data_IF_106436211054
#
_entry.id   IF_106436211054
#
_cell.length_a   1.000
_cell.length_b   1.000
_cell.length_c   1.000
_cell.angle_alpha   90.00
_cell.angle_beta   90.00
_cell.angle_gamma   90.00
#
_symmetry.space_group_name_H-M   'P 1'
#
loop_
_entity.id
_entity.type
_entity.pdbx_description
1 polymer ?
#
# COMPACT_ATOMS: atom_id res chain seq x y z
N UNK A 1 -8.92 37.64 2.61
CA UNK A 1 -10.06 37.43 3.85
C UNK A 1 -11.29 36.33 4.17
N UNK A 2 -11.82 36.29 5.11
CA UNK A 2 -12.63 35.29 5.28
C UNK A 2 -14.05 35.85 5.98
N UNK A 3 -14.95 34.94 4.80
CA UNK A 3 -16.59 35.25 5.26
C UNK A 3 -17.13 34.01 5.02
N UNK A 4 -18.67 33.55 4.81
CA UNK A 4 -19.42 32.22 4.40
C UNK A 4 -20.08 32.45 2.88
N UNK A 5 -20.21 31.84 2.34
CA UNK A 5 -20.79 31.50 0.97
C UNK A 5 -22.52 31.47 1.26
N UNK A 6 -22.60 32.89 0.70
CA UNK A 6 -24.06 33.25 1.23
C UNK A 6 -25.31 32.55 0.02
N UNK A 7 -25.04 32.38 -1.07
CA UNK A 7 -25.73 31.61 -2.06
C UNK A 7 -24.71 31.19 -3.22
N UNK A 8 -25.42 30.22 -4.10
CA UNK A 8 -24.43 29.58 -5.35
C UNK A 8 -26.07 29.12 -6.06
N UNK A 9 -25.30 28.68 -7.10
CA UNK A 9 -26.40 28.78 -8.70
C UNK A 9 -25.94 27.87 -9.34
N UNK A 10 -26.63 26.88 -10.06
CA UNK A 10 -25.44 26.42 -10.84
C UNK A 10 -25.83 27.57 -12.31
N UNK A 11 -24.46 27.51 -13.31
CA UNK A 11 -24.58 28.03 -14.18
C UNK A 11 -25.83 27.64 -15.52
N UNK A 12 -26.50 28.25 -16.59
CA UNK A 12 -26.88 27.48 -17.29
C UNK A 12 -26.59 27.03 -18.81
N UNK A 13 -24.96 27.00 -18.30
CA UNK A 13 -24.41 26.83 -19.94
C UNK A 13 -23.95 25.34 -19.74
N UNK A 14 -24.05 24.85 -21.05
CA UNK A 14 -23.62 23.30 -21.05
C UNK A 14 -22.55 22.30 -20.79
N UNK A 15 -21.69 22.95 -19.65
CA UNK A 15 -21.01 22.28 -18.55
C UNK A 15 -21.21 21.75 -17.76
N UNK A 16 -21.37 20.62 -17.49
CA UNK A 16 -21.95 19.57 -16.18
C UNK A 16 -21.88 20.53 -14.91
N UNK A 17 -20.48 20.93 -14.98
CA UNK A 17 -20.23 21.12 -13.21
C UNK A 17 -19.82 22.61 -12.99
N UNK A 18 -20.43 23.77 -13.87
CA UNK A 18 -19.92 25.07 -13.98
C UNK A 18 -21.30 25.81 -13.16
N UNK A 19 -20.85 26.68 -12.42
CA UNK A 19 -21.34 27.15 -10.89
C UNK A 19 -20.96 28.72 -10.56
N UNK A 20 -21.80 29.60 -10.02
CA UNK A 20 -21.62 30.75 -9.60
C UNK A 20 -22.41 31.09 -8.40
N UNK A 21 -21.33 32.21 -7.49
CA UNK A 21 -22.28 32.43 -6.08
C UNK A 21 -21.87 33.45 -5.85
N UNK A 22 -22.02 34.32 -4.01
CA UNK A 22 -21.70 35.29 -4.04
C UNK A 22 -21.52 34.48 -2.13
N UNK A 23 -19.89 35.34 -1.74
CA UNK A 23 -19.59 35.37 -0.57
C UNK A 23 -20.04 36.32 -0.05
N UNK A 24 -20.37 36.66 1.40
CA UNK A 24 -21.31 37.74 2.32
C UNK A 24 -20.17 38.45 2.39
N UNK A 25 -20.14 39.78 2.41
CA UNK A 25 -19.45 40.76 2.75
C UNK A 25 -19.30 40.79 4.00
N UNK A 26 -18.40 40.91 5.00
CA UNK A 26 -18.36 41.40 6.22
C UNK A 26 -18.28 43.03 6.59
N UNK A 27 -18.35 44.31 5.80
CA UNK A 27 -17.85 45.41 6.03
C UNK A 27 -19.48 45.90 5.61
N UNK A 28 -20.37 45.44 5.30
CA UNK A 28 -21.45 46.08 5.04
C UNK A 28 -22.02 46.14 3.58
N UNK A 29 -20.80 46.02 2.61
CA UNK A 29 -21.03 46.64 1.24
C UNK A 29 -21.18 45.62 0.37
N UNK A 30 -21.46 45.78 -0.97
CA UNK A 30 -22.05 44.26 -1.72
C UNK A 30 -21.14 43.00 -1.18
N UNK A 31 -21.57 41.99 -1.64
CA UNK A 31 -20.96 41.11 -2.08
C UNK A 31 -19.85 40.27 -2.52
N UNK A 32 -19.52 39.22 -2.78
CA UNK A 32 -18.29 39.30 -3.42
C UNK A 32 -18.94 38.13 -4.58
N UNK A 33 -18.91 38.25 -5.74
CA UNK A 33 -19.56 37.34 -7.01
C UNK A 33 -18.08 36.29 -7.45
N UNK A 34 -18.19 35.03 -7.40
CA UNK A 34 -17.43 34.14 -7.68
C UNK A 34 -17.98 33.54 -8.90
N UNK A 35 -17.01 32.29 -9.32
CA UNK A 35 -17.27 31.38 -10.54
C UNK A 35 -16.37 29.80 -9.89
N UNK A 36 -17.01 28.91 -10.91
CA UNK A 36 -16.29 27.75 -10.40
C UNK A 36 -14.83 27.47 -10.45
N UNK A 37 -14.88 28.68 -11.92
CA UNK A 37 -13.32 28.92 -11.91
C UNK A 37 -12.17 29.48 -10.58
N UNK A 38 -12.97 29.81 -9.94
CA UNK A 38 -12.38 30.49 -8.42
C UNK A 38 -12.20 29.23 -7.84
N UNK A 39 -12.83 28.74 -7.80
CA UNK A 39 -12.27 27.95 -6.57
C UNK A 39 -10.99 26.81 -7.21
N UNK A 40 -10.10 25.35 -6.66
CA UNK A 40 -9.17 24.93 -6.91
C UNK A 40 -9.71 23.37 -6.57
N UNK A 41 -10.21 22.49 -7.69
CA UNK A 41 -10.87 21.17 -7.86
C UNK A 41 -11.92 21.00 -6.78
N UNK A 42 -13.11 22.04 -6.77
CA UNK A 42 -14.59 21.70 -6.01
C UNK A 42 -15.75 21.91 -6.99
N UNK A 43 -16.02 20.44 -6.29
CA UNK A 43 -17.46 19.75 -7.41
C UNK A 43 -18.68 20.89 -6.78
N UNK A 44 -19.41 20.87 -7.36
CA UNK A 44 -20.77 21.84 -7.08
C UNK A 44 -21.07 21.26 -5.61
N UNK A 45 -21.39 20.06 -5.52
CA UNK A 45 -22.00 19.05 -4.74
C UNK A 45 -21.27 19.55 -3.40
N UNK A 46 -19.97 20.22 -3.36
CA UNK A 46 -19.43 20.04 -1.98
C UNK A 46 -19.37 21.41 -1.19
N UNK A 47 -20.46 22.45 -1.87
CA UNK A 47 -20.92 23.57 -1.62
C UNK A 47 -22.03 24.40 -1.62
N UNK A 48 -22.30 24.78 -0.17
CA UNK A 48 -23.62 25.14 0.75
C UNK A 48 -23.37 26.61 0.78
N UNK A 49 -24.59 27.17 1.33
CA UNK A 49 -24.82 28.41 1.92
C UNK A 49 -24.24 28.17 2.98
N UNK A 50 -23.53 29.24 3.76
CA UNK A 50 -22.98 29.01 5.26
C UNK A 50 -21.98 28.79 5.50
N UNK A 51 -21.24 28.07 4.25
CA UNK A 51 -19.85 27.56 4.08
C UNK A 51 -18.78 28.68 4.17
N UNK A 52 -17.71 28.15 5.29
CA UNK A 52 -17.15 29.56 5.51
C UNK A 52 -15.97 29.14 4.24
N UNK A 53 -15.15 30.12 4.29
CA UNK A 53 -13.93 30.44 2.68
C UNK A 53 -12.60 31.47 3.13
N UNK A 54 -11.97 31.21 2.63
CA UNK A 54 -10.63 32.26 2.28
C UNK A 54 -10.33 32.26 1.22
N UNK A 55 -10.60 34.18 1.21
CA UNK A 55 -10.10 34.13 -0.49
C UNK A 55 -9.44 35.88 -0.62
N UNK A 56 -9.30 36.13 -2.44
CA UNK A 56 -8.61 37.21 -2.33
C UNK A 56 -9.08 38.03 -3.06
N UNK A 57 -10.17 39.16 -2.58
CA UNK A 57 -10.79 40.11 -2.78
C UNK A 57 -10.27 41.03 -3.85
N UNK A 58 -11.16 41.23 -5.06
CA UNK A 58 -10.63 42.08 -6.15
C UNK A 58 -12.02 43.00 -6.69
N UNK A 59 -11.88 44.17 -6.36
CA UNK A 59 -12.61 45.60 -6.96
C UNK A 59 -12.54 45.88 -7.99
N UNK A 60 -13.45 45.96 -9.17
CA UNK A 60 -13.27 46.19 -10.55
C UNK A 60 -15.25 47.09 -11.11
N UNK A 61 -14.77 48.13 -11.61
CA UNK A 61 -15.85 48.58 -12.13
C UNK A 61 -17.26 48.66 -11.50
N UNK A 62 -17.15 48.70 -10.25
CA UNK A 62 -17.91 49.00 -8.78
C UNK A 62 -18.80 47.49 -8.73
N UNK A 63 -18.17 46.35 -9.09
CA UNK A 63 -18.25 45.28 -8.88
C UNK A 63 -17.24 44.68 -8.12
N UNK A 64 -17.53 43.99 -6.85
CA UNK A 64 -16.50 42.80 -6.00
C UNK A 64 -16.45 41.42 -6.38
N UNK A 65 -15.27 41.02 -6.59
CA UNK A 65 -14.59 39.88 -6.92
C UNK A 65 -14.14 38.87 -5.76
N UNK A 66 -14.22 37.53 -5.87
CA UNK A 66 -13.52 36.55 -5.05
C UNK A 66 -12.65 36.08 -5.93
N UNK A 67 -11.21 35.74 -5.79
CA UNK A 67 -10.61 35.10 -6.35
C UNK A 67 -9.82 34.08 -5.46
N UNK A 68 -9.45 33.28 -6.07
CA UNK A 68 -8.17 32.21 -5.14
C UNK A 68 -9.04 31.64 -3.70
N UNK A 69 -10.31 31.33 -4.02
CA UNK A 69 -11.09 30.32 -3.46
C UNK A 69 -11.06 29.12 -2.55
N UNK A 70 -10.62 29.26 -0.65
CA UNK A 70 -10.19 27.77 -0.20
C UNK A 70 -11.03 27.57 0.98
N UNK A 71 -11.66 26.30 0.88
CA UNK A 71 -12.72 26.07 2.19
C UNK A 71 -11.75 26.04 3.07
N UNK A 72 -12.50 26.55 4.37
CA UNK A 72 -12.15 26.03 5.59
C UNK A 72 -12.69 25.11 6.24
N UNK A 73 -13.73 24.29 6.56
CA UNK A 73 -14.19 23.20 6.59
C UNK A 73 -13.91 21.82 6.02
N UNK A 74 -12.94 21.55 5.05
CA UNK A 74 -12.16 20.65 4.98
C UNK A 74 -11.70 20.20 6.09
N UNK A 75 -11.92 19.15 6.89
CA UNK A 75 -11.16 18.23 7.78
C UNK A 75 -9.77 17.82 6.90
N UNK A 76 -9.03 18.50 6.92
CA UNK A 76 -7.87 18.40 6.17
C UNK A 76 -7.07 17.15 6.19
N UNK A 77 -7.68 16.26 4.84
CA UNK A 77 -6.57 15.15 4.87
C UNK A 77 -5.10 15.49 4.33
N UNK A 78 -4.95 17.12 4.55
CA UNK A 78 -3.37 17.18 3.88
C UNK A 78 -2.96 18.34 4.60
N UNK A 79 -3.20 18.57 6.26
CA UNK A 79 -2.45 19.39 7.11
C UNK A 79 -1.61 18.44 7.78
N UNK A 80 -0.32 18.47 7.27
CA UNK A 80 0.87 16.97 8.37
C UNK A 80 0.71 18.59 9.64
N UNK A 81 0.11 18.29 10.94
CA UNK A 81 0.26 18.83 12.01
C UNK A 81 1.42 19.69 12.09
N UNK A 82 1.56 21.25 12.06
CA UNK A 82 3.22 21.57 12.11
C UNK A 82 3.29 21.44 13.83
N UNK A 83 3.49 20.14 14.19
CA UNK A 83 4.35 20.05 15.56
C UNK A 83 5.74 19.87 15.47
N UNK A 84 6.43 20.62 15.77
CA UNK A 84 7.88 20.71 15.51
C UNK A 84 8.78 20.40 14.48
N UNK A 85 9.19 21.33 13.42
CA UNK A 85 10.19 20.96 12.42
C UNK A 85 11.43 20.55 12.98
N UNK A 86 11.72 19.32 13.74
CA UNK A 86 13.11 18.88 13.56
C UNK A 86 13.19 18.47 12.16
N UNK A 87 13.52 18.88 11.14
CA UNK A 87 14.16 18.96 9.81
C UNK A 87 14.88 17.48 10.22
N UNK A 88 14.01 16.63 9.51
CA UNK A 88 14.39 15.00 9.30
C UNK A 88 15.56 15.01 8.43
N UNK A 89 16.66 14.37 8.43
CA UNK A 89 17.60 14.08 7.31
C UNK A 89 16.95 13.10 6.25
N UNK A 90 17.33 12.68 5.28
CA UNK A 90 16.78 12.07 4.40
C UNK A 90 17.44 10.02 5.17
N UNK A 91 18.88 9.99 5.92
CA UNK A 91 19.04 9.36 6.49
C UNK A 91 17.75 9.10 7.64
N UNK A 92 17.85 10.20 8.35
CA UNK A 92 16.66 9.69 9.54
C UNK A 92 15.37 9.64 9.03
N UNK A 93 14.66 9.59 7.61
CA UNK A 93 13.86 8.86 7.42
C UNK A 93 13.45 7.45 6.73
N UNK A 94 15.15 7.32 5.99
CA UNK A 94 15.00 5.88 5.96
C UNK A 94 15.13 4.97 7.23
N UNK A 95 15.85 5.30 8.25
CA UNK A 95 16.04 5.04 9.63
C UNK A 95 14.68 4.59 10.06
N UNK A 96 13.73 5.38 9.92
CA UNK A 96 12.39 5.31 10.37
C UNK A 96 11.78 4.85 10.10
N UNK A 97 11.61 4.33 8.25
CA UNK A 97 10.67 3.41 7.74
C UNK A 97 11.28 1.90 8.16
N UNK A 98 12.52 1.61 8.23
CA UNK A 98 13.34 0.09 8.70
C UNK A 98 12.59 0.14 10.00
N UNK A 99 12.64 1.05 10.70
CA UNK A 99 12.23 1.05 12.62
C UNK A 99 10.83 0.77 12.70
N UNK A 100 10.00 1.38 11.70
CA UNK A 100 8.25 1.00 11.43
C UNK A 100 8.33 -0.56 11.19
N UNK A 101 8.94 -1.44 10.19
CA UNK A 101 8.90 -2.66 10.14
C UNK A 101 9.12 -3.56 11.08
N UNK A 102 10.21 -3.08 12.33
CA UNK A 102 10.33 -3.66 13.51
C UNK A 102 8.91 -4.13 13.89
N UNK A 103 8.08 -3.14 13.76
CA UNK A 103 7.10 -3.36 14.62
C UNK A 103 6.31 -4.30 14.16
N UNK A 104 6.63 -5.91 13.14
CA UNK A 104 6.47 -6.95 13.14
C UNK A 104 6.24 -7.57 14.47
N UNK A 105 7.41 -7.58 15.19
CA UNK A 105 8.12 -8.30 16.46
C UNK A 105 6.73 -8.10 17.21
N UNK A 106 5.94 -7.51 17.55
CA UNK A 106 5.17 -7.18 18.40
C UNK A 106 3.41 -8.06 17.74
N UNK A 107 3.26 -8.66 16.82
CA UNK A 107 2.01 -8.92 16.05
C UNK A 107 1.84 -10.37 16.30
N UNK A 108 0.75 -10.67 17.65
CA UNK A 108 0.95 -11.93 17.65
C UNK A 108 -0.85 -12.77 16.99
N UNK A 109 -0.88 -11.94 16.41
CA UNK A 109 -2.08 -13.15 15.92
C UNK A 109 -1.83 -13.16 14.54
N UNK A 110 -1.64 -14.92 14.14
CA UNK A 110 -1.77 -15.18 13.23
C UNK A 110 -1.61 -14.51 11.36
N UNK A 111 -3.03 -14.13 11.25
CA UNK A 111 -3.49 -13.55 10.49
C UNK A 111 -2.96 -12.07 9.80
N UNK A 112 -3.00 -11.03 11.37
CA UNK A 112 -2.15 -10.23 11.35
C UNK A 112 -0.41 -10.21 10.90
N UNK A 113 0.36 -11.70 11.30
CA UNK A 113 1.17 -11.59 11.07
C UNK A 113 1.42 -12.16 9.44
N UNK A 114 0.52 -12.55 9.11
CA UNK A 114 0.92 -13.05 7.44
C UNK A 114 0.55 -12.36 6.19
N UNK A 115 -0.54 -11.34 7.00
CA UNK A 115 -0.78 -9.76 6.38
C UNK A 115 0.64 -8.84 6.55
N UNK A 116 1.48 -8.50 7.67
CA UNK A 116 2.66 -7.99 7.73
C UNK A 116 3.33 -8.96 6.59
N UNK A 117 3.67 -9.79 6.44
CA UNK A 117 4.36 -10.34 5.74
C UNK A 117 4.75 -9.97 4.33
N UNK A 118 3.60 -10.62 4.18
CA UNK A 118 2.85 -9.97 2.72
C UNK A 118 3.06 -8.81 2.16
N UNK A 119 3.06 -7.86 3.22
CA UNK A 119 3.75 -6.47 2.67
C UNK A 119 4.89 -6.48 2.73
N UNK A 120 5.74 -6.79 3.90
CA UNK A 120 7.45 -6.64 3.76
C UNK A 120 7.50 -7.19 2.18
N UNK A 121 7.03 -8.56 2.16
CA UNK A 121 7.09 -9.07 0.44
C UNK A 121 6.75 -7.93 -0.86
N UNK A 122 5.73 -7.82 -0.72
CA UNK A 122 5.61 -6.43 -2.23
C UNK A 122 6.35 -5.08 -2.06
N UNK A 123 7.23 -4.56 -0.64
CA UNK A 123 7.77 -3.75 -0.11
C UNK A 123 9.26 -4.07 -0.89
N UNK A 124 9.70 -5.16 -0.56
CA UNK A 124 10.97 -5.84 -1.09
C UNK A 124 11.08 -5.62 -2.68
N UNK A 125 9.97 -4.89 -3.67
CA UNK A 125 10.14 -5.09 -4.78
C UNK A 125 9.31 -6.77 -5.56
N UNK A 126 8.80 -7.19 -4.30
CA UNK A 126 8.18 -8.65 -5.08
C UNK A 126 6.72 -7.92 -5.69
N UNK A 127 6.71 -7.38 -7.25
CA UNK A 127 5.20 -7.00 -7.87
C UNK A 127 4.27 -8.26 -8.20
N UNK A 128 4.55 -9.15 -8.15
CA UNK A 128 3.72 -10.52 -8.61
C UNK A 128 3.63 -11.54 -7.12
N UNK A 129 3.44 -10.75 -6.22
CA UNK A 129 3.08 -11.81 -4.70
C UNK A 129 1.40 -11.51 -4.58
N UNK A 130 0.91 -12.84 -3.81
CA UNK A 130 -0.20 -12.57 -4.25
C UNK A 130 -0.81 -13.59 -2.74
N UNK A 131 -1.91 -13.47 -2.16
CA UNK A 131 -2.42 -13.88 -0.78
C UNK A 131 -3.60 -14.82 -1.12
N UNK A 132 -3.47 -15.99 -0.85
CA UNK A 132 -4.82 -16.96 -0.99
C UNK A 132 -5.97 -16.56 0.18
N UNK A 133 -6.99 -16.97 0.11
CA UNK A 133 -8.44 -16.75 0.61
C UNK A 133 -8.53 -17.25 1.85
N UNK A 134 -8.44 -17.06 3.09
CA UNK A 134 -8.42 -17.27 4.49
C UNK A 134 -9.71 -18.17 4.02
N UNK A 135 -11.08 -18.00 4.03
CA UNK A 135 -11.95 -18.61 4.23
C UNK A 135 -12.10 -20.04 3.49
N UNK A 136 -10.62 -20.00 2.78
CA UNK A 136 -11.03 -21.79 2.14
C UNK A 136 -9.60 -22.82 2.41
N UNK A 137 -9.34 -22.38 3.56
CA UNK A 137 -8.00 -22.42 3.79
C UNK A 137 -7.59 -23.91 4.23
N UNK A 138 -8.14 -25.15 4.12
CA UNK A 138 -8.02 -26.38 4.88
C UNK A 138 -6.71 -27.18 4.04
N UNK A 139 -5.56 -26.93 4.49
CA UNK A 139 -4.27 -26.95 3.62
C UNK A 139 -3.75 -26.40 2.71
N UNK A 140 -4.30 -24.87 2.67
CA UNK A 140 -3.55 -23.82 1.72
C UNK A 140 -2.54 -22.90 2.52
N UNK A 141 -1.36 -22.83 1.64
CA UNK A 141 -0.31 -21.85 2.07
C UNK A 141 -1.18 -20.52 2.21
N UNK A 142 -0.16 -19.18 2.58
CA UNK A 142 -0.45 -17.93 2.66
C UNK A 142 -0.34 -17.37 2.01
N UNK A 143 0.58 -17.70 0.87
CA UNK A 143 0.16 -16.96 -0.44
C UNK A 143 2.02 -17.76 -1.18
N UNK A 144 1.63 -16.84 -2.21
CA UNK A 144 2.77 -17.37 -3.78
C UNK A 144 3.53 -16.01 -4.15
N UNK A 145 4.39 -16.04 -4.72
CA UNK A 145 4.77 -15.17 -5.43
C UNK A 145 5.97 -15.71 -6.61
N UNK A 146 5.83 -14.63 -7.62
CA UNK A 146 7.12 -14.80 -8.89
C UNK A 146 7.97 -13.36 -8.78
N UNK A 147 9.00 -13.86 -9.01
CA UNK A 147 10.29 -12.73 -9.51
C UNK A 147 11.45 -13.46 -10.36
N UNK A 148 11.43 -12.63 -11.31
CA UNK A 148 12.86 -13.42 -12.29
C UNK A 148 12.02 -14.99 -12.51
N UNK A 149 13.09 -15.39 -12.59
CA UNK A 149 13.26 -17.18 -12.87
C UNK A 149 12.95 -17.82 -11.21
N UNK A 150 12.25 -17.39 -10.39
CA UNK A 150 12.26 -17.73 -8.96
C UNK A 150 10.80 -17.78 -8.65
N UNK A 151 10.43 -18.75 -8.38
CA UNK A 151 8.88 -18.98 -7.59
C UNK A 151 8.16 -19.98 -6.35
N UNK A 152 8.02 -19.08 -5.06
CA UNK A 152 8.16 -19.25 -3.89
C UNK A 152 6.41 -19.65 -4.03
N UNK A 153 6.26 -20.66 -2.95
CA UNK A 153 5.04 -20.64 -2.43
C UNK A 153 5.44 -20.93 -0.75
N UNK A 154 4.60 -19.53 0.40
CA UNK A 154 4.98 -19.49 1.30
C UNK A 154 3.67 -19.49 2.26
N UNK A 155 4.30 -19.53 3.49
CA UNK A 155 3.16 -20.17 4.87
C UNK A 155 4.17 -19.26 5.87
N UNK A 156 3.34 -18.69 6.49
CA UNK A 156 4.17 -17.94 8.12
C UNK A 156 3.57 -18.63 9.02
N UNK A 157 4.15 -18.54 10.24
CA UNK A 157 4.17 -19.40 11.90
C UNK A 157 4.68 -18.06 12.56
N UNK A 158 3.98 -17.92 13.51
CA UNK A 158 4.14 -17.26 14.91
C UNK A 158 5.03 -18.58 15.58
N UNK A 159 4.97 -20.15 15.33
CA UNK A 159 5.63 -21.12 16.01
C UNK A 159 6.66 -21.45 15.27
N UNK A 160 7.82 -21.77 16.16
CA UNK A 160 9.61 -21.71 16.14
C UNK A 160 9.36 -23.25 15.75
N UNK A 161 8.78 -24.20 16.27
CA UNK A 161 8.73 -25.36 16.48
C UNK A 161 7.86 -26.11 14.99
N UNK A 162 8.07 -25.61 13.80
CA UNK A 162 6.48 -25.53 12.85
C UNK A 162 6.89 -27.31 12.02
N UNK A 163 8.23 -27.95 12.14
CA UNK A 163 8.43 -28.86 11.77
C UNK A 163 7.56 -29.79 11.33
N UNK A 164 7.08 -30.39 13.04
CA UNK A 164 6.33 -31.94 13.47
C UNK A 164 4.83 -32.01 12.93
N UNK A 165 4.27 -30.59 12.91
CA UNK A 165 3.07 -30.49 12.63
C UNK A 165 2.47 -29.33 11.09
N UNK A 166 3.69 -29.09 10.74
CA UNK A 166 3.68 -28.35 9.18
C UNK A 166 3.82 -29.43 8.06
N UNK A 167 4.42 -30.64 8.78
CA UNK A 167 5.03 -31.50 7.43
C UNK A 167 4.06 -31.92 6.27
N UNK A 168 2.59 -32.13 7.01
CA UNK A 168 1.75 -32.43 5.76
C UNK A 168 1.23 -31.54 4.75
N UNK A 169 1.43 -30.48 5.41
CA UNK A 169 1.04 -28.91 4.79
C UNK A 169 2.26 -28.37 3.56
N UNK A 170 3.51 -29.41 3.96
CA UNK A 170 5.08 -28.88 3.36
C UNK A 170 5.18 -29.47 2.17
N UNK A 171 4.48 -30.91 2.16
CA UNK A 171 4.37 -31.83 1.86
C UNK A 171 2.87 -31.46 0.37
N UNK A 172 2.26 -30.77 0.52
CA UNK A 172 1.19 -30.32 -0.61
C UNK A 172 1.64 -29.19 -1.09
N UNK A 173 2.68 -28.22 -0.72
CA UNK A 173 3.14 -27.39 -1.86
C UNK A 173 3.84 -28.13 -2.14
N UNK A 174 5.34 -28.60 -2.10
CA UNK A 174 6.03 -29.33 -2.67
C UNK A 174 4.82 -29.99 -3.71
N UNK A 175 3.94 -30.83 -3.80
CA UNK A 175 3.11 -31.53 -4.84
C UNK A 175 2.77 -30.38 -5.35
N UNK A 176 2.25 -29.50 -5.09
CA UNK A 176 1.55 -28.32 -6.28
C UNK A 176 2.42 -27.41 -6.92
N UNK A 177 3.82 -27.57 -6.30
CA UNK A 177 5.12 -27.14 -7.34
C UNK A 177 5.85 -27.76 -7.66
N UNK A 178 5.65 -29.35 -7.80
CA UNK A 178 5.87 -30.46 -8.76
C UNK A 178 5.49 -30.31 -10.08
N UNK A 179 4.13 -29.48 -10.66
CA UNK A 179 3.43 -29.15 -12.02
C UNK A 179 4.79 -28.93 -12.99
N UNK A 180 4.21 -29.52 -13.76
CA UNK A 180 5.86 -29.10 -15.22
C UNK A 180 5.42 -27.77 -15.84
N UNK A 181 4.54 -27.19 -16.27
CA UNK A 181 4.60 -26.86 -16.45
C UNK A 181 4.03 -25.35 -16.36
N UNK A 182 2.00 -24.94 -15.36
CA UNK A 182 1.85 -23.68 -15.12
C UNK A 182 0.85 -24.78 -13.35
N UNK A 183 1.32 -23.83 -12.92
CA UNK A 183 0.64 -23.59 -11.63
C UNK A 183 -1.17 -22.68 -11.87
N UNK A 184 -2.30 -23.31 -11.51
CA UNK A 184 -3.49 -22.20 -11.41
C UNK A 184 -3.71 -22.18 -9.72
N UNK A 185 -3.38 -20.91 -9.49
CA UNK A 185 -4.01 -20.77 -8.00
C UNK A 185 -5.18 -19.65 -7.65
N UNK A 186 -6.19 -19.55 -6.93
CA UNK A 186 -7.32 -18.63 -6.44
C UNK A 186 -6.49 -17.68 -5.20
N UNK A 187 -6.20 -16.29 -6.34
CA UNK A 187 -5.67 -15.26 -5.55
C UNK A 187 -6.74 -14.76 -4.76
N UNK A 188 -6.52 -13.39 -3.56
CA UNK A 188 -7.16 -12.49 -3.18
C UNK A 188 -7.11 -10.84 -3.79
N UNK A 189 -7.99 -10.91 -4.28
CA UNK A 189 -8.40 -9.58 -4.65
C UNK A 189 -8.31 -8.45 -3.96
N UNK A 190 -8.11 -7.08 -4.40
CA UNK A 190 -8.05 -5.61 -3.22
C UNK A 190 -9.65 -5.49 -2.99
N UNK A 191 -10.61 -6.00 -3.34
CA UNK A 191 -12.07 -5.92 -2.72
C UNK A 191 -12.49 -7.34 -1.91
N UNK A 192 -11.75 -8.12 -1.71
CA UNK A 192 -11.91 -9.22 -1.08
C UNK A 192 -12.10 -10.57 -1.71
N UNK A 193 -12.54 -10.77 -3.54
CA UNK A 193 -13.30 -11.30 -3.82
C UNK A 193 -12.14 -12.46 -4.34
N UNK A 194 -12.15 -13.56 -4.68
CA UNK A 194 -11.29 -14.41 -5.46
C UNK A 194 -11.26 -14.28 -6.92
N UNK A 195 -9.82 -14.57 -7.54
CA UNK A 195 -9.60 -14.68 -8.79
C UNK A 195 -8.65 -16.27 -9.31
N UNK A 196 -8.65 -16.57 -9.79
CA UNK A 196 -7.78 -17.47 -10.43
C UNK A 196 -6.59 -16.80 -11.27
N UNK A 197 -5.36 -17.49 -10.70
CA UNK A 197 -4.38 -16.83 -11.65
C UNK A 197 -3.73 -17.97 -12.11
N UNK A 198 -3.01 -17.58 -13.33
CA UNK A 198 -2.07 -19.39 -13.82
C UNK A 198 -0.30 -18.66 -13.93
N UNK A 199 0.52 -19.34 -12.81
CA UNK A 199 1.68 -19.13 -13.02
C UNK A 199 2.53 -19.93 -13.66
N UNK A 200 3.33 -19.47 -14.65
CA UNK A 200 4.22 -20.15 -15.56
C UNK A 200 5.31 -20.55 -14.59
N UNK A 201 6.00 -21.50 -14.29
CA UNK A 201 6.99 -22.36 -13.67
C UNK A 201 7.53 -23.25 -13.71
N UNK A 202 7.41 -23.70 -15.59
CA UNK A 202 9.12 -24.03 -16.06
C UNK A 202 9.84 -23.27 -16.13
N UNK A 203 10.92 -24.24 -16.00
CA UNK A 203 12.54 -23.07 -15.81
C UNK A 203 12.74 -22.35 -14.79
N UNK A 204 11.90 -22.42 -13.82
CA UNK A 204 11.95 -21.75 -12.63
C UNK A 204 12.40 -22.45 -11.53
N UNK A 205 13.47 -21.69 -10.40
CA UNK A 205 13.76 -22.35 -9.09
C UNK A 205 12.57 -22.27 -8.28
N UNK A 206 12.29 -23.54 -7.61
CA UNK A 206 11.02 -23.63 -6.45
C UNK A 206 11.64 -23.77 -5.54
N UNK A 207 11.01 -23.09 -4.67
CA UNK A 207 11.12 -22.95 -3.05
C UNK A 207 9.82 -22.73 -2.25
N UNK A 208 9.54 -23.87 -1.33
CA UNK A 208 8.92 -23.61 -0.06
C UNK A 208 9.01 -23.16 0.79
N UNK A 209 8.86 -21.79 1.50
CA UNK A 209 9.05 -21.16 2.70
C UNK A 209 8.38 -20.81 3.77
N UNK A 210 8.61 -21.00 4.60
CA UNK A 210 8.00 -21.32 5.96
C UNK A 210 8.66 -20.19 7.22
N UNK A 211 7.67 -19.15 6.71
CA UNK A 211 8.33 -17.69 7.31
C UNK A 211 7.89 -17.43 8.79
N UNK A 212 9.20 -17.86 9.52
CA UNK A 212 8.91 -17.66 11.14
C UNK A 212 9.78 -16.37 11.69
N UNK A 213 9.84 -16.11 12.96
CA UNK A 213 10.82 -15.07 13.48
C UNK A 213 12.00 -15.99 13.95
N UNK A 214 12.38 -17.59 13.93
CA UNK A 214 13.23 -17.90 14.05
C UNK A 214 14.22 -17.59 12.95
N UNK A 215 15.14 -18.66 12.21
CA UNK A 215 15.81 -18.67 11.80
C UNK A 215 15.95 -18.76 10.10
N UNK A 216 16.72 -18.31 9.60
CA UNK A 216 16.81 -18.60 7.78
C UNK A 216 17.46 -20.06 7.32
N UNK A 217 17.42 -20.82 7.23
CA UNK A 217 17.81 -22.03 6.94
C UNK A 217 17.12 -22.67 5.89
N UNK A 218 18.14 -23.76 4.93
CA UNK A 218 17.50 -24.82 4.07
C UNK A 218 16.53 -25.96 5.66
N UNK A 219 16.14 -26.75 5.22
CA UNK A 219 15.39 -27.65 5.80
C UNK A 219 15.37 -28.87 4.99
N UNK A 220 15.41 -28.59 3.62
CA UNK A 220 15.35 -29.51 2.56
C UNK A 220 14.92 -29.65 1.64
N UNK A 221 15.64 -30.41 0.37
CA UNK A 221 15.08 -30.63 -1.07
C UNK A 221 14.57 -31.59 -1.37
N UNK A 222 13.72 -31.02 -2.43
CA UNK A 222 12.82 -32.19 -2.55
C UNK A 222 12.65 -32.34 -4.08
N UNK A 223 13.51 -32.94 -5.27
CA UNK A 223 13.16 -32.75 -6.35
C UNK A 223 13.49 -31.47 -7.65
N UNK A 224 14.36 -30.82 -6.46
CA UNK A 224 14.83 -29.56 -7.06
C UNK A 224 14.03 -28.26 -6.52
N UNK A 225 13.11 -28.97 -5.30
CA UNK A 225 12.71 -27.42 -4.85
C UNK A 225 13.17 -27.84 -3.58
N UNK A 226 13.87 -26.73 -3.33
CA UNK A 226 14.06 -26.21 -2.00
C UNK A 226 13.18 -25.78 -0.69
N UNK A 227 12.80 -26.24 0.14
CA UNK A 227 11.97 -25.69 1.49
C UNK A 227 13.26 -25.50 2.23
N UNK A 228 12.74 -24.57 2.97
CA UNK A 228 13.71 -23.35 4.01
C UNK A 228 12.98 -22.60 4.92
N UNK A 229 13.20 -22.44 6.05
CA UNK A 229 12.28 -21.77 7.37
C UNK A 229 13.39 -20.53 6.83
N UNK A 230 12.63 -19.29 6.59
CA UNK A 230 13.00 -17.88 6.28
C UNK A 230 12.86 -16.82 7.41
N UNK A 231 13.50 -16.54 7.88
CA UNK A 231 13.68 -15.71 9.33
C UNK A 231 12.88 -14.09 8.59
N UNK A 232 11.87 -13.79 9.26
CA UNK A 232 11.16 -12.57 8.70
C UNK A 232 12.12 -11.07 9.47
N UNK A 233 12.99 -11.29 9.91
CA UNK A 233 14.44 -10.51 10.37
C UNK A 233 15.31 -10.06 9.21
N UNK A 234 15.37 -10.91 8.87
CA UNK A 234 16.38 -11.21 7.23
C UNK A 234 15.61 -10.65 6.05
N UNK A 235 14.22 -10.82 6.06
CA UNK A 235 13.55 -9.64 5.02
C UNK A 235 13.38 -8.71 5.15
N UNK A 236 13.26 -7.81 6.34
CA UNK A 236 13.70 -6.45 7.01
C UNK A 236 14.75 -5.86 6.39
N UNK A 237 15.87 -7.06 6.74
CA UNK A 237 17.26 -6.58 6.57
C UNK A 237 17.69 -6.29 5.22
N UNK A 238 17.25 -7.40 4.41
CA UNK A 238 17.14 -7.06 2.38
C UNK A 238 16.74 -6.04 2.46
N UNK A 239 15.35 -5.57 2.87
CA UNK A 239 14.46 -4.46 2.22
C UNK A 239 15.61 -2.93 3.12
N UNK A 240 15.90 -3.39 4.24
CA UNK A 240 17.16 -2.23 4.48
C UNK A 240 17.96 -1.64 3.92
N UNK A 241 18.75 -2.97 3.11
CA UNK A 241 20.06 -2.94 2.61
C UNK A 241 19.29 -2.39 0.89
N UNK A 242 18.42 -2.71 0.34
CA UNK A 242 17.47 -2.10 -0.60
C UNK A 242 17.09 -1.08 -0.80
N UNK A 243 17.17 0.10 0.80
CA UNK A 243 16.08 0.59 0.92
C UNK A 243 17.59 2.27 0.53
N UNK A 244 18.34 1.10 1.08
CA UNK A 244 20.39 2.42 1.54
C UNK A 244 20.78 2.69 0.31
N UNK A 245 20.36 1.27 -0.55
CA UNK A 245 21.71 1.12 -1.88
C UNK A 245 20.66 1.45 -3.15
N UNK A 246 20.92 2.64 -3.52
CA UNK A 246 20.25 3.00 -4.89
C UNK A 246 20.72 2.32 -6.24
N UNK A 247 21.75 1.31 -6.25
CA UNK A 247 21.93 0.68 -7.20
C UNK A 247 21.41 -0.52 -6.85
N UNK A 248 20.37 -0.59 -5.81
CA UNK A 248 20.18 -2.34 -5.55
C UNK A 248 19.00 -2.55 -6.78
N UNK A 249 19.45 -3.28 -7.32
CA UNK A 249 18.63 -3.84 -8.63
C UNK A 249 18.00 -5.52 -8.56
N UNK A 250 17.18 -5.69 -9.41
CA UNK A 250 16.55 -6.63 -9.68
C UNK A 250 16.59 -8.63 -9.58
N UNK A 251 18.10 -8.04 -10.08
CA UNK A 251 19.36 -9.28 -10.27
C UNK A 251 19.78 -10.24 -9.14
N UNK A 252 20.10 -8.35 -8.39
CA UNK A 252 20.88 -8.72 -7.17
C UNK A 252 19.30 -9.27 -6.17
N UNK A 253 18.54 -8.65 -6.17
CA UNK A 253 16.88 -8.78 -5.51
C UNK A 253 16.95 -10.89 -5.65
N UNK A 254 16.85 -11.09 -6.82
CA UNK A 254 16.29 -12.21 -7.19
C UNK A 254 17.50 -13.45 -6.31
N UNK A 255 19.26 -13.08 -6.92
CA UNK A 255 20.17 -13.65 -6.25
C UNK A 255 20.25 -13.93 -4.82
N UNK A 256 20.14 -13.13 -4.18
CA UNK A 256 19.60 -13.06 -2.61
C UNK A 256 18.79 -13.87 -2.09
N UNK A 257 17.49 -13.73 -2.58
CA UNK A 257 16.13 -14.34 -2.44
C UNK A 257 16.61 -15.90 -2.70
N UNK A 258 17.01 -15.96 -3.61
CA UNK A 258 17.43 -17.27 -4.16
C UNK A 258 18.35 -17.99 -3.17
N UNK A 259 19.21 -17.42 -2.65
CA UNK A 259 20.41 -17.73 -1.88
C UNK A 259 20.14 -17.97 -0.49
N UNK A 260 19.25 -17.20 -0.35
CA UNK A 260 18.77 -16.91 1.19
C UNK A 260 18.37 -18.69 1.98
N UNK A 261 18.97 -18.90 3.13
CA UNK A 261 18.81 -19.87 4.10
C UNK A 261 20.17 -20.91 3.50
N UNK A 262 20.72 -20.89 1.79
CA UNK A 262 21.93 -21.76 1.43
C UNK A 262 23.27 -21.74 2.17
#
# INVERSE_FOLDING_TARGET
MRSSIKSIFPSKNNDDNSYYGFIASTDGQKDYYFTSKNFQDVAFEELSAGLEVEFTPYDKDDKRYANRITLLNKANEHEIPASHVHSASYLDYQKQIVDSLSTIDKINDSGDFEDATHLILRLLGIHSAYQFDRKKQAGKADGIFTIENLIVMYDCTLNVNFTDFKKDQIENYINKLNQKEQLTVDVLKIDGSSTSKMFKIENKKRQVWIITRGKTREINDYDNIKVKEICIYDLISLLSTRIKDSSYDIDRLTSELILLGN
#
